data_IF_378337767067
#
_entry.id   IF_378337767067
#
_cell.length_a   1.000
_cell.length_b   1.000
_cell.length_c   1.000
_cell.angle_alpha   90.00
_cell.angle_beta   90.00
_cell.angle_gamma   90.00
#
_symmetry.space_group_name_H-M   'P 1'
#
loop_
_entity.id
_entity.type
_entity.pdbx_description
1 polymer ?
#
# COMPACT_ATOMS: atom_id res chain seq x y z
N UNK A 1 -8.27 0.55 -28.84
CA UNK A 1 -6.88 1.01 -29.39
C UNK A 1 -6.05 1.54 -28.38
N UNK A 2 -6.70 1.50 -27.23
CA UNK A 2 -5.88 1.91 -25.69
C UNK A 2 -4.72 0.73 -25.38
N UNK A 3 -5.10 -0.16 -25.50
CA UNK A 3 -4.60 -1.75 -25.15
C UNK A 3 -3.18 -1.48 -25.47
N UNK A 4 -3.06 -1.32 -26.44
CA UNK A 4 -1.67 -1.52 -27.49
C UNK A 4 -0.90 -0.65 -26.95
N UNK A 5 -0.87 0.44 -26.42
CA UNK A 5 0.11 1.49 -25.76
C UNK A 5 0.59 1.14 -24.58
N UNK A 6 -0.17 0.65 -23.54
CA UNK A 6 0.46 -0.07 -22.37
C UNK A 6 1.16 -0.97 -21.99
N UNK A 7 1.06 -2.09 -22.93
CA UNK A 7 2.33 -3.42 -23.05
C UNK A 7 3.74 -2.98 -23.13
N UNK A 8 3.96 -1.89 -24.20
CA UNK A 8 5.67 -1.68 -24.43
C UNK A 8 5.92 -0.98 -22.87
N UNK A 9 5.28 -0.04 -22.40
CA UNK A 9 5.97 0.71 -21.17
C UNK A 9 5.77 0.36 -20.34
N UNK A 10 5.24 -1.05 -19.79
CA UNK A 10 5.21 -2.04 -18.74
C UNK A 10 6.61 -2.88 -18.89
N UNK A 11 7.19 -3.16 -20.55
CA UNK A 11 8.22 -3.78 -20.84
C UNK A 11 9.65 -3.17 -20.84
N UNK A 12 9.25 -1.84 -20.79
CA UNK A 12 10.38 -0.90 -20.60
C UNK A 12 10.81 -0.92 -18.83
N UNK A 13 9.87 -0.75 -18.29
CA UNK A 13 9.83 -0.48 -16.73
C UNK A 13 10.80 -1.70 -15.91
N UNK A 14 10.49 -3.15 -16.50
CA UNK A 14 10.77 -4.19 -15.98
C UNK A 14 12.53 -4.21 -16.34
N UNK A 15 12.95 -3.54 -17.01
CA UNK A 15 14.61 -4.36 -17.73
C UNK A 15 15.69 -3.22 -17.31
N UNK A 16 15.28 -2.94 -16.12
CA UNK A 16 16.39 -1.94 -15.90
C UNK A 16 16.70 -2.01 -13.94
N UNK A 17 15.86 -3.22 -13.65
CA UNK A 17 16.13 -3.65 -12.28
C UNK A 17 17.14 -4.92 -12.15
N UNK A 18 17.62 -5.75 -13.54
CA UNK A 18 18.34 -6.94 -13.34
C UNK A 18 19.66 -6.30 -13.18
N UNK A 19 20.20 -5.32 -13.62
CA UNK A 19 21.32 -5.24 -14.33
C UNK A 19 22.20 -4.74 -13.23
N UNK A 20 21.92 -4.35 -11.87
CA UNK A 20 22.65 -4.00 -10.87
C UNK A 20 22.87 -4.31 -9.82
N UNK A 21 23.09 -6.16 -9.87
CA UNK A 21 23.44 -6.65 -8.53
C UNK A 21 24.96 -7.01 -8.44
N UNK A 22 25.64 -6.67 -9.17
CA UNK A 22 27.12 -7.16 -8.96
C UNK A 22 27.92 -5.91 -8.23
N UNK A 23 27.72 -4.88 -8.29
CA UNK A 23 28.80 -3.39 -8.12
C UNK A 23 28.41 -3.34 -6.43
N UNK A 24 27.43 -3.52 -5.76
CA UNK A 24 27.37 -3.03 -4.76
C UNK A 24 28.32 -3.38 -3.15
N UNK A 25 28.89 -4.56 -2.94
CA UNK A 25 29.00 -4.99 -1.91
C UNK A 25 30.04 -4.74 -1.02
N UNK A 26 30.66 -3.75 -2.17
CA UNK A 26 32.04 -2.75 -0.64
C UNK A 26 31.87 -0.82 0.04
N UNK A 27 29.97 -0.61 0.09
CA UNK A 27 29.65 0.12 0.37
C UNK A 27 28.55 0.16 1.40
N UNK A 28 27.89 -0.28 1.52
CA UNK A 28 26.41 -0.29 2.15
C UNK A 28 26.81 0.32 3.43
N UNK A 29 27.29 0.63 4.54
CA UNK A 29 27.26 1.44 6.02
C UNK A 29 28.12 2.59 5.53
N UNK A 30 28.55 3.01 4.19
CA UNK A 30 29.05 4.09 4.09
C UNK A 30 27.97 5.15 3.50
N UNK A 31 27.16 4.65 2.69
CA UNK A 31 25.61 5.11 2.24
C UNK A 31 24.29 5.18 3.19
N UNK A 32 24.67 4.30 3.87
CA UNK A 32 23.24 4.29 4.47
C UNK A 32 23.53 5.31 6.49
N UNK A 33 23.10 6.24 6.76
CA UNK A 33 22.88 6.50 8.21
C UNK A 33 22.08 5.65 8.86
N UNK A 34 22.57 4.57 9.44
CA UNK A 34 21.60 4.10 10.17
C UNK A 34 21.12 5.05 11.70
N UNK A 35 19.94 5.04 11.95
CA UNK A 35 19.52 5.79 12.95
C UNK A 35 19.21 4.85 13.95
N UNK A 36 20.10 5.17 15.25
CA UNK A 36 19.88 4.36 16.67
C UNK A 36 18.09 4.36 17.15
N UNK A 37 18.39 3.20 17.53
CA UNK A 37 16.97 2.48 17.89
C UNK A 37 16.03 2.52 16.64
N UNK A 38 16.16 2.72 15.45
CA UNK A 38 15.42 2.69 13.98
C UNK A 38 15.68 0.86 13.63
N UNK A 39 14.41 0.45 13.85
CA UNK A 39 14.02 -1.16 12.88
C UNK A 39 14.20 -0.91 11.75
N UNK A 40 14.71 -2.03 11.14
CA UNK A 40 15.43 -2.57 10.20
C UNK A 40 15.44 -4.00 9.74
N UNK A 41 14.66 -4.16 8.34
CA UNK A 41 15.14 -5.57 7.68
C UNK A 41 16.43 -5.83 6.98
N UNK A 42 17.08 -6.69 7.05
CA UNK A 42 18.53 -7.38 6.75
C UNK A 42 18.17 -8.53 5.76
N UNK A 43 18.08 -8.55 4.45
CA UNK A 43 18.71 -9.60 3.66
C UNK A 43 20.14 -10.30 3.51
N UNK A 44 20.45 -11.15 4.10
CA UNK A 44 21.82 -11.40 4.07
C UNK A 44 22.58 -12.76 3.27
N UNK A 45 23.51 -12.57 2.53
CA UNK A 45 23.95 -13.29 1.23
C UNK A 45 23.48 -14.82 1.39
N UNK A 46 23.21 -15.46 2.18
CA UNK A 46 22.73 -16.82 2.54
C UNK A 46 21.18 -16.85 2.60
N UNK A 47 21.08 -15.94 2.09
CA UNK A 47 18.82 -15.93 1.73
C UNK A 47 18.74 -15.44 2.79
N UNK A 48 18.92 -15.51 4.65
CA UNK A 48 18.08 -15.16 5.49
C UNK A 48 17.40 -14.06 5.52
N UNK A 49 16.45 -13.37 6.46
CA UNK A 49 15.86 -12.08 6.35
C UNK A 49 16.25 -11.74 8.05
N UNK A 50 16.62 -11.16 8.58
CA UNK A 50 16.55 -10.35 9.85
C UNK A 50 15.63 -9.29 9.91
N UNK A 51 15.42 -9.39 10.95
CA UNK A 51 14.73 -8.01 11.36
C UNK A 51 14.82 -7.64 12.65
N UNK A 52 15.71 -6.56 13.09
CA UNK A 52 16.16 -6.03 14.25
C UNK A 52 16.13 -4.38 14.22
N UNK A 53 16.28 -3.64 15.29
CA UNK A 53 16.64 -2.38 15.91
C UNK A 53 18.46 -2.45 15.90
N UNK A 54 18.66 -1.18 14.96
CA UNK A 54 20.14 -0.86 15.18
C UNK A 54 20.58 -0.23 16.77
N UNK A 55 21.05 -0.66 17.23
CA UNK A 55 22.00 -0.38 18.64
C UNK A 55 22.97 -0.12 18.54
N UNK A 56 23.91 -0.05 17.66
CA UNK A 56 25.21 0.90 17.32
C UNK A 56 26.04 -0.12 16.64
N UNK A 57 27.35 0.81 16.17
CA UNK A 57 28.44 -0.18 14.89
C UNK A 57 29.22 -0.87 15.98
N UNK A 58 29.51 -1.75 15.41
CA UNK A 58 30.43 -3.10 16.06
C UNK A 58 31.86 -2.59 15.71
N UNK A 59 32.34 -3.40 15.85
CA UNK A 59 34.07 -3.64 16.41
C UNK A 59 34.27 -4.01 14.76
N UNK A 60 35.16 -3.35 14.18
CA UNK A 60 35.58 -3.30 12.47
C UNK A 60 36.87 -4.88 12.85
N UNK A 61 36.28 -6.08 11.64
CA UNK A 61 37.52 -7.09 11.95
C UNK A 61 38.38 -6.64 10.50
N UNK A 62 40.01 -6.99 10.95
CA UNK A 62 40.40 -6.99 9.91
C UNK A 62 40.56 -8.90 9.65
N UNK A 63 40.34 -9.14 8.27
CA UNK A 63 40.61 -10.18 7.59
C UNK A 63 41.84 -10.71 7.05
N UNK A 64 42.46 -11.45 6.55
CA UNK A 64 43.71 -12.42 6.30
C UNK A 64 43.70 -11.56 4.81
N UNK A 65 43.17 -11.11 3.98
CA UNK A 65 43.32 -10.10 3.00
C UNK A 65 43.89 -9.04 3.42
N UNK A 66 44.01 -8.40 4.44
CA UNK A 66 43.75 -6.49 4.74
C UNK A 66 42.79 -5.85 4.85
N UNK A 67 41.45 -6.60 4.36
CA UNK A 67 40.43 -5.89 3.81
C UNK A 67 39.78 -5.85 5.71
N UNK A 68 39.02 -4.20 5.77
CA UNK A 68 38.61 -3.49 7.12
C UNK A 68 36.88 -3.98 6.66
N UNK A 69 36.62 -4.98 7.29
CA UNK A 69 35.06 -5.11 7.63
C UNK A 69 34.27 -4.68 8.79
N UNK A 70 33.50 -3.78 8.15
CA UNK A 70 32.44 -2.78 9.12
C UNK A 70 31.48 -4.00 9.70
N UNK A 71 31.37 -3.89 10.82
CA UNK A 71 29.82 -4.46 11.67
C UNK A 71 28.87 -3.33 12.42
N UNK A 72 28.19 -3.88 12.38
CA UNK A 72 27.03 -3.33 13.07
C UNK A 72 26.15 -4.67 14.35
N UNK A 73 25.69 -3.90 15.16
CA UNK A 73 25.09 -4.89 16.31
C UNK A 73 23.47 -4.20 16.16
N UNK A 74 22.85 -5.23 16.16
CA UNK A 74 21.62 -4.93 16.03
C UNK A 74 20.96 -5.95 16.98
N UNK A 75 19.69 -5.27 17.68
CA UNK A 75 19.38 -5.98 19.06
C UNK A 75 18.02 -6.89 17.96
N UNK A 76 17.65 -8.15 17.72
CA UNK A 76 16.70 -8.88 17.15
C UNK A 76 15.91 -9.84 18.40
N UNK A 77 14.89 -10.34 18.06
CA UNK A 77 14.00 -11.48 18.79
C UNK A 77 14.75 -12.19 19.70
N UNK A 78 16.37 -12.51 19.48
CA UNK A 78 17.21 -13.57 20.03
C UNK A 78 17.75 -13.39 20.93
N UNK A 79 18.32 -11.84 20.65
CA UNK A 79 19.48 -11.14 21.24
C UNK A 79 20.20 -9.91 20.43
N UNK A 80 21.17 -9.80 20.79
CA UNK A 80 22.09 -8.66 20.14
C UNK A 80 22.73 -9.61 19.05
N UNK A 81 22.55 -9.51 17.81
CA UNK A 81 23.60 -9.90 17.27
C UNK A 81 24.19 -9.36 16.45
N UNK A 82 25.78 -9.22 16.26
CA UNK A 82 26.85 -8.70 15.16
C UNK A 82 26.92 -8.94 14.08
N UNK A 83 26.46 -8.14 13.06
CA UNK A 83 26.22 -8.55 11.51
C UNK A 83 27.67 -7.72 10.64
N UNK A 84 28.32 -8.53 9.83
CA UNK A 84 29.69 -7.54 9.01
C UNK A 84 29.06 -7.45 7.81
N UNK A 85 30.05 -6.50 6.98
CA UNK A 85 29.11 -5.31 5.95
C UNK A 85 29.25 -6.57 4.70
N UNK A 86 30.37 -7.57 4.81
CA UNK A 86 29.90 -8.96 3.93
C UNK A 86 29.24 -9.93 3.73
N UNK A 87 28.59 -10.24 4.72
CA UNK A 87 27.56 -11.02 4.98
C UNK A 87 25.42 -10.30 5.02
N UNK A 88 25.90 -9.15 4.56
CA UNK A 88 24.45 -8.32 4.48
C UNK A 88 24.66 -7.60 2.61
N UNK A 89 23.45 -8.22 2.18
CA UNK A 89 23.25 -7.95 0.88
C UNK A 89 22.17 -6.57 0.63
N UNK A 90 21.42 -6.36 1.45
CA UNK A 90 20.74 -5.48 1.60
C UNK A 90 19.98 -4.90 3.08
N UNK A 91 19.61 -3.73 3.06
CA UNK A 91 19.57 -3.03 4.26
C UNK A 91 18.12 -2.04 3.77
N UNK A 92 17.06 -2.26 4.55
CA UNK A 92 15.71 -1.20 4.13
C UNK A 92 15.27 -0.73 5.98
N UNK A 93 14.67 -0.02 5.92
CA UNK A 93 13.71 0.38 6.80
C UNK A 93 12.78 -0.23 6.82
N UNK A 94 12.36 -0.14 8.04
CA UNK A 94 11.12 -0.99 7.93
C UNK A 94 9.81 -0.30 7.39
N UNK A 95 9.72 0.93 8.20
CA UNK A 95 9.19 2.11 7.73
C UNK A 95 8.69 2.33 6.01
N UNK A 96 10.18 2.21 5.36
CA UNK A 96 10.02 2.26 3.87
C UNK A 96 9.97 1.24 3.25
N UNK A 97 9.38 -0.55 4.19
CA UNK A 97 8.77 -1.26 3.38
C UNK A 97 7.11 -0.93 3.44
N UNK A 98 6.49 -0.11 3.99
CA UNK A 98 5.32 -0.18 4.45
C UNK A 98 4.57 1.26 3.76
N UNK A 99 5.61 1.55 3.23
CA UNK A 99 5.45 3.08 2.31
C UNK A 99 4.29 3.29 1.68
N UNK A 100 3.86 2.18 0.72
CA UNK A 100 2.62 2.32 0.24
C UNK A 100 1.84 1.46 0.76
N UNK A 101 1.45 1.32 1.42
CA UNK A 101 0.18 0.02 2.68
C UNK A 101 -0.60 0.60 3.30
N UNK A 102 -0.47 2.14 3.29
CA UNK A 102 -1.78 3.00 3.29
C UNK A 102 -3.63 2.82 2.60
N UNK A 103 -3.26 2.29 1.86
CA UNK A 103 -4.58 1.60 0.50
C UNK A 103 -3.98 0.59 -0.09
N UNK A 104 -4.56 -0.91 -0.11
CA UNK A 104 -4.83 -1.56 -1.43
C UNK A 104 -4.94 -0.99 -2.97
N UNK A 105 -5.71 -1.73 -3.24
CA UNK A 105 -6.30 -1.44 -5.35
C UNK A 105 -7.21 -0.08 -4.18
N UNK A 106 -8.30 -0.20 -3.89
CA UNK A 106 -9.39 1.04 -3.40
C UNK A 106 -9.23 0.84 -2.03
N UNK A 107 -9.22 -0.40 -1.75
CA UNK A 107 -9.64 -0.63 0.16
C UNK A 107 -8.65 -0.02 1.16
N UNK A 108 -8.98 0.84 2.06
CA UNK A 108 -8.11 1.53 3.13
C UNK A 108 -7.76 0.20 4.01
N UNK A 109 -6.40 0.33 4.17
CA UNK A 109 -5.53 -0.32 5.34
C UNK A 109 -5.43 0.53 7.00
N UNK A 110 -4.98 -0.14 7.60
CA UNK A 110 -5.42 0.47 8.70
C UNK A 110 -3.97 1.48 8.84
N UNK A 111 -2.82 1.52 8.05
CA UNK A 111 -1.41 1.90 8.10
C UNK A 111 -1.80 3.03 7.71
N UNK A 112 -1.55 4.36 8.79
CA UNK A 112 -1.47 6.00 8.35
C UNK A 112 -0.42 5.81 7.22
N UNK A 113 -1.05 7.25 6.27
CA UNK A 113 0.17 7.66 5.33
C UNK A 113 1.26 8.67 6.25
N UNK A 114 1.06 8.82 8.15
CA UNK A 114 2.16 9.76 8.43
C UNK A 114 2.41 10.91 7.84
N UNK A 115 3.53 11.12 8.33
CA UNK A 115 4.30 12.48 7.60
C UNK A 115 4.38 12.60 6.00
N UNK A 116 3.31 12.18 5.27
CA UNK A 116 3.86 11.96 4.30
C UNK A 116 3.06 12.15 3.09
N UNK A 117 2.77 12.55 1.87
CA UNK A 117 1.57 12.41 0.85
C UNK A 117 1.62 12.13 -0.10
N UNK A 118 0.66 11.33 -0.92
CA UNK A 118 0.64 10.82 -2.31
C UNK A 118 -0.39 11.05 -3.09
N UNK A 119 0.21 11.24 -4.19
CA UNK A 119 -0.79 11.54 -5.79
C UNK A 119 -1.23 10.14 -6.58
N UNK A 120 -1.92 9.86 -6.63
CA UNK A 120 -2.63 8.62 -7.39
C UNK A 120 -3.69 8.76 -8.82
N UNK A 121 -3.24 8.19 -9.62
CA UNK A 121 -4.42 7.98 -10.80
C UNK A 121 -4.62 6.46 -10.97
N UNK A 122 -6.33 6.48 -10.71
CA UNK A 122 -7.05 5.12 -10.73
C UNK A 122 -7.87 5.08 -11.82
N UNK A 123 -7.48 3.70 -13.01
CA UNK A 123 -8.13 3.72 -13.61
C UNK A 123 -8.20 4.83 -14.88
N UNK A 124 -6.86 5.84 -15.12
CA UNK A 124 -6.71 6.80 -15.39
C UNK A 124 -8.15 7.61 -16.01
N UNK A 125 -8.81 7.60 -15.10
CA UNK A 125 -9.54 8.76 -15.04
C UNK A 125 -10.08 9.01 -13.57
N UNK A 126 -9.67 8.47 -12.06
CA UNK A 126 -9.39 9.16 -11.24
C UNK A 126 -8.21 9.80 -10.69
N UNK A 127 -8.37 11.10 -10.19
CA UNK A 127 -7.41 11.31 -9.48
C UNK A 127 -7.64 11.61 -8.45
N UNK A 128 -6.56 11.54 -7.07
CA UNK A 128 -6.55 11.50 -5.96
C UNK A 128 -5.39 11.92 -5.10
N UNK A 129 -5.60 12.76 -4.30
CA UNK A 129 -4.55 12.75 -3.40
C UNK A 129 -4.52 12.71 -1.61
N UNK A 130 -3.77 12.41 -1.30
CA UNK A 130 -3.67 12.57 0.45
C UNK A 130 -2.36 13.11 0.98
N UNK A 131 -2.98 12.91 2.44
CA UNK A 131 -1.88 13.56 3.24
C UNK A 131 -1.84 13.22 4.57
N UNK A 132 -0.86 12.78 5.58
CA UNK A 132 -0.90 12.36 6.73
C UNK A 132 -0.69 13.14 7.71
N UNK A 133 -0.63 13.28 8.77
CA UNK A 133 -0.16 14.09 9.67
C UNK A 133 -0.18 13.21 11.38
N UNK A 134 0.70 12.69 11.39
CA UNK A 134 0.96 11.10 12.63
C UNK A 134 -0.02 10.13 11.98
N UNK A 135 -0.70 10.19 13.45
CA UNK A 135 -1.63 8.52 12.79
C UNK A 135 -3.40 9.25 12.33
N UNK A 136 -3.35 10.42 11.62
CA UNK A 136 -4.60 11.15 11.24
C UNK A 136 -3.73 11.07 9.54
N UNK A 137 -4.71 10.31 8.58
CA UNK A 137 -4.79 10.21 7.07
C UNK A 137 -6.00 11.29 6.37
N UNK A 138 -5.60 11.74 5.22
CA UNK A 138 -7.13 12.60 4.86
C UNK A 138 -6.90 12.20 3.27
N UNK A 139 -7.25 11.99 2.25
CA UNK A 139 -7.48 11.89 0.95
C UNK A 139 -8.14 12.15 0.29
N UNK A 140 -8.52 13.34 -0.50
CA UNK A 140 -9.88 13.09 -1.44
C UNK A 140 -9.44 13.10 -2.88
N UNK A 141 -10.46 12.84 -3.25
CA UNK A 141 -10.44 12.39 -5.52
C UNK A 141 -11.54 13.29 -6.38
N UNK A 142 -11.57 12.85 -7.40
CA UNK A 142 -12.18 13.36 -8.45
C UNK A 142 -12.14 12.70 -9.90
N UNK A 143 -13.39 12.14 -10.14
CA UNK A 143 -12.87 11.59 -11.47
C UNK A 143 -12.98 12.40 -12.79
N UNK A 144 -12.26 12.35 -13.63
CA UNK A 144 -11.78 13.13 -14.85
C UNK A 144 -12.40 12.48 -16.34
N UNK A 145 -13.32 11.92 -16.10
CA UNK A 145 -14.32 11.50 -17.09
C UNK A 145 -14.64 12.75 -18.19
N UNK A 146 -13.98 12.43 -19.69
CA UNK A 146 -13.99 13.94 -20.72
C UNK A 146 -15.33 13.49 -21.00
N UNK A 147 -16.50 14.86 -21.15
CA UNK A 147 -17.56 15.24 -22.02
C UNK A 147 -18.25 15.44 -20.65
N UNK A 148 -17.69 15.20 -18.99
CA UNK A 148 -18.78 15.28 -18.09
C UNK A 148 -18.85 16.48 -17.60
N UNK A 149 -19.60 17.39 -16.79
CA UNK A 149 -19.19 18.77 -16.15
C UNK A 149 -18.30 18.44 -14.77
N UNK A 150 -18.17 19.37 -14.04
CA UNK A 150 -17.17 19.31 -13.03
C UNK A 150 -18.43 18.57 -11.63
N UNK A 151 -19.66 19.23 -11.95
CA UNK A 151 -20.45 19.03 -11.12
C UNK A 151 -21.19 17.71 -11.17
N UNK A 152 -20.82 16.70 -12.57
CA UNK A 152 -21.26 15.13 -12.78
C UNK A 152 -20.17 14.41 -12.12
N UNK A 153 -19.13 15.08 -12.00
CA UNK A 153 -18.16 13.91 -11.61
C UNK A 153 -18.33 13.34 -10.42
N UNK A 154 -17.46 12.20 -10.10
CA UNK A 154 -17.93 11.44 -8.82
C UNK A 154 -16.91 12.24 -7.83
N UNK A 155 -16.79 12.33 -6.86
CA UNK A 155 -16.11 13.30 -5.94
C UNK A 155 -15.76 11.43 -4.66
N UNK A 156 -14.90 11.85 -4.19
CA UNK A 156 -14.69 11.31 -2.59
C UNK A 156 -13.85 12.37 -1.63
N UNK A 157 -13.95 12.17 -0.78
CA UNK A 157 -13.35 12.48 0.36
C UNK A 157 -13.18 11.31 1.47
N UNK A 158 -11.99 11.43 1.96
CA UNK A 158 -11.77 9.95 3.35
C UNK A 158 -11.07 10.61 4.26
N UNK A 159 -11.27 10.81 5.60
CA UNK A 159 -10.71 10.73 6.88
C UNK A 159 -10.12 9.70 7.70
N UNK A 160 -9.32 8.92 7.92
CA UNK A 160 -8.29 8.21 8.74
C UNK A 160 -8.44 8.36 9.95
N UNK A 161 -8.30 7.77 11.07
CA UNK A 161 -7.72 8.03 12.26
C UNK A 161 -6.88 6.44 12.55
N UNK A 162 -5.48 6.17 12.74
CA UNK A 162 -4.89 5.02 13.21
C UNK A 162 -4.73 5.65 14.41
N UNK A 163 -5.35 4.55 15.28
CA UNK A 163 -5.66 4.77 16.72
C UNK A 163 -5.05 4.05 17.83
N UNK A 164 -4.54 2.38 17.22
CA UNK A 164 -3.47 1.45 17.40
C UNK A 164 -2.80 1.13 16.60
N UNK A 165 -1.19 1.21 16.53
CA UNK A 165 0.04 0.73 16.04
C UNK A 165 0.85 -0.41 16.91
N UNK A 166 0.99 -1.88 16.73
CA UNK A 166 1.66 -1.97 17.83
C UNK A 166 3.19 -2.29 17.30
N UNK A 167 4.09 -1.27 18.48
CA UNK A 167 5.24 -1.15 18.22
C UNK A 167 6.09 -2.20 17.85
N UNK A 168 6.94 -2.36 16.60
CA UNK A 168 7.30 -3.30 16.18
C UNK A 168 8.97 -3.77 17.16
N UNK A 169 8.77 -4.22 17.95
CA UNK A 169 9.74 -4.82 18.63
C UNK A 169 10.12 -6.04 18.54
N UNK A 170 10.86 -6.59 17.65
CA UNK A 170 11.21 -7.79 17.49
C UNK A 170 10.51 -9.18 16.59
N UNK A 171 8.69 -9.35 16.70
CA UNK A 171 7.96 -10.21 16.92
C UNK A 171 7.50 -10.32 15.25
N UNK A 172 7.93 -11.64 14.42
CA UNK A 172 6.77 -11.51 13.21
C UNK A 172 5.64 -11.36 13.48
N UNK A 173 4.98 -10.12 13.15
CA UNK A 173 3.39 -9.96 13.17
C UNK A 173 3.24 -8.83 13.64
N UNK A 174 2.42 -7.47 13.92
CA UNK A 174 2.30 -6.42 14.61
C UNK A 174 0.72 -6.22 13.90
N UNK A 175 0.12 -6.02 14.55
CA UNK A 175 -1.23 -5.67 14.66
C UNK A 175 -1.50 -3.95 14.38
N UNK A 176 -2.11 -3.51 13.73
CA UNK A 176 -2.27 -1.96 12.69
C UNK A 176 -4.06 -1.70 13.37
N UNK A 177 -4.83 -1.35 13.90
CA UNK A 177 -6.18 -0.59 13.85
C UNK A 177 -6.41 0.64 13.28
N UNK A 178 -6.91 1.12 12.82
CA UNK A 178 -7.78 2.92 11.81
C UNK A 178 -9.42 2.47 11.98
N UNK A 179 -10.08 3.48 12.54
CA UNK A 179 -11.51 3.86 12.17
C UNK A 179 -11.48 5.04 10.95
N UNK A 180 -12.16 4.98 9.81
CA UNK A 180 -12.13 6.19 9.13
C UNK A 180 -13.95 6.36 8.98
N UNK A 181 -14.28 8.02 7.98
CA UNK A 181 -15.71 8.47 7.68
C UNK A 181 -15.09 8.72 5.96
N UNK A 182 -15.82 8.01 5.07
CA UNK A 182 -15.62 8.25 3.65
C UNK A 182 -16.50 9.22 3.28
N UNK A 183 -16.83 10.09 1.88
CA UNK A 183 -18.18 10.61 1.60
C UNK A 183 -17.87 10.39 0.43
N UNK A 184 -18.13 9.84 -0.28
CA UNK A 184 -18.58 9.81 -1.84
C UNK A 184 -19.58 10.01 -2.52
N UNK A 185 -19.72 11.13 -3.32
CA UNK A 185 -20.29 11.74 -4.55
C UNK A 185 -20.54 11.15 -5.48
N UNK A 186 -21.26 10.62 -5.85
CA UNK A 186 -21.63 9.55 -7.27
C UNK A 186 -22.18 10.75 -8.37
N UNK A 187 -23.21 11.66 -8.01
CA UNK A 187 -23.09 12.96 -8.80
C UNK A 187 -23.76 13.79 -7.95
N UNK A 188 -24.57 15.20 -8.72
CA UNK A 188 -25.20 16.18 -7.59
C UNK A 188 -26.27 16.03 -6.47
N UNK A 189 -26.80 14.97 -6.74
CA UNK A 189 -28.09 14.52 -5.59
C UNK A 189 -27.16 13.35 -5.06
N UNK A 190 -26.33 12.73 -4.96
CA UNK A 190 -26.27 11.41 -4.13
C UNK A 190 -24.76 11.14 -3.63
N UNK A 191 -25.23 11.24 -1.97
CA UNK A 191 -24.06 11.25 -1.12
C UNK A 191 -23.93 10.09 -0.63
N UNK A 192 -23.22 9.14 -0.62
CA UNK A 192 -22.77 7.95 0.08
C UNK A 192 -21.70 7.92 0.98
N UNK A 193 -22.01 7.61 2.26
CA UNK A 193 -21.43 7.75 3.58
C UNK A 193 -21.31 6.85 4.52
N UNK A 194 -19.87 6.35 4.35
CA UNK A 194 -19.24 5.13 5.45
C UNK A 194 -18.99 5.64 6.58
N UNK A 195 -18.61 5.25 7.72
CA UNK A 195 -17.97 4.70 8.53
C UNK A 195 -17.14 3.20 8.24
N UNK A 196 -15.99 3.21 8.40
CA UNK A 196 -15.68 2.02 8.86
C UNK A 196 -14.63 1.89 9.93
N UNK A 197 -13.98 0.83 10.31
CA UNK A 197 -12.89 0.41 10.96
C UNK A 197 -12.52 -0.74 9.72
N UNK A 198 -10.78 -0.55 10.65
CA UNK A 198 -9.97 -1.41 9.30
C UNK A 198 -8.67 -2.04 10.51
N UNK A 199 -8.24 -3.33 10.54
CA UNK A 199 -7.65 -3.64 10.87
C UNK A 199 -6.60 -4.29 10.30
N UNK A 200 -5.42 -4.35 10.11
CA UNK A 200 -4.33 -4.92 9.42
C UNK A 200 -3.20 -5.82 10.37
N UNK A 201 -3.07 -6.82 9.95
CA UNK A 201 -2.06 -7.75 10.00
C UNK A 201 -0.74 -7.77 9.38
N UNK A 202 0.48 -7.44 9.79
CA UNK A 202 1.54 -7.20 9.31
C UNK A 202 2.45 -8.65 9.83
N UNK A 203 2.38 -9.32 8.67
CA UNK A 203 3.24 -10.57 8.50
C UNK A 203 5.03 -10.29 7.71
N UNK A 204 6.05 -10.93 7.93
CA UNK A 204 7.51 -10.94 7.28
C UNK A 204 6.77 -10.50 5.59
N UNK A 205 6.73 -10.95 5.29
CA UNK A 205 6.02 -10.60 3.21
C UNK A 205 4.73 -10.61 3.20
N UNK A 206 3.46 -10.89 3.90
CA UNK A 206 2.09 -10.70 4.32
C UNK A 206 1.81 -10.10 5.04
N UNK A 207 0.73 -9.16 4.33
CA UNK A 207 -0.36 -8.31 5.15
C UNK A 207 -1.73 -8.80 4.49
N UNK A 208 -2.50 -8.63 5.85
CA UNK A 208 -3.88 -9.21 5.86
C UNK A 208 -4.66 -8.05 6.59
N UNK A 209 -5.38 -7.77 5.72
CA UNK A 209 -6.25 -6.60 5.91
C UNK A 209 -7.79 -6.66 5.67
N UNK A 210 -8.62 -6.71 7.03
CA UNK A 210 -10.25 -7.06 7.38
C UNK A 210 -10.75 -5.15 7.65
N UNK A 211 -11.70 -5.17 6.94
CA UNK A 211 -12.38 -3.84 7.65
C UNK A 211 -14.01 -4.53 7.80
N UNK A 212 -14.93 -3.60 8.46
CA UNK A 212 -16.22 -3.05 8.46
C UNK A 212 -16.55 -1.51 7.95
N UNK A 213 -17.20 -2.04 7.16
CA UNK A 213 -18.00 -0.80 6.44
C UNK A 213 -19.63 -0.57 7.22
N UNK A 214 -19.71 0.29 7.50
CA UNK A 214 -21.00 0.95 8.33
C UNK A 214 -21.96 2.25 7.36
N UNK A 215 -22.90 1.56 6.38
CA UNK A 215 -23.37 3.03 5.99
C UNK A 215 -24.26 3.82 7.25
N UNK A 216 -23.67 5.39 7.22
CA UNK A 216 -24.55 6.21 7.44
C UNK A 216 -25.54 6.98 6.14
N UNK A 217 -26.06 8.03 7.03
CA UNK A 217 -27.03 8.65 5.97
C UNK A 217 -28.20 7.99 5.45
N UNK A 218 -29.25 8.83 4.70
CA UNK A 218 -30.88 8.31 4.21
C UNK A 218 -30.71 7.67 3.72
N UNK A 219 -30.17 7.83 2.18
CA UNK A 219 -30.67 6.97 1.21
C UNK A 219 -29.93 6.19 0.50
N UNK A 220 -31.20 5.13 -0.08
CA UNK A 220 -30.54 3.68 -0.28
C UNK A 220 -30.50 3.48 -1.47
N UNK A 221 -30.75 4.81 -2.21
CA UNK A 221 -30.62 4.50 -3.89
C UNK A 221 -29.32 5.65 -4.36
N UNK A 222 -28.61 5.41 -5.19
CA UNK A 222 -27.71 6.57 -6.03
C UNK A 222 -27.52 5.62 -7.08
N UNK A 223 -27.53 7.11 -7.96
CA UNK A 223 -27.71 7.16 -9.31
C UNK A 223 -26.44 7.23 -9.73
N UNK A 224 -25.59 6.15 -10.25
CA UNK A 224 -23.90 6.93 -10.45
C UNK A 224 -23.87 6.71 -11.92
N UNK A 225 -23.76 7.88 -13.02
CA UNK A 225 -24.07 8.27 -14.08
C UNK A 225 -22.38 8.24 -14.38
N UNK A 226 -21.56 7.74 -15.39
CA UNK A 226 -20.58 7.93 -16.13
C UNK A 226 -20.76 8.98 -17.67
N UNK A 227 -21.60 9.80 -17.66
CA UNK A 227 -22.23 10.59 -18.95
C UNK A 227 -22.16 9.58 -19.84
N UNK A 228 -21.96 9.70 -21.01
CA UNK A 228 -21.92 9.08 -22.20
C UNK A 228 -21.60 7.49 -21.97
N UNK A 229 -20.73 7.08 -21.11
CA UNK A 229 -20.35 6.04 -21.09
C UNK A 229 -21.05 4.70 -20.52
N UNK A 230 -22.22 5.88 -19.84
CA UNK A 230 -23.32 4.85 -18.91
C UNK A 230 -24.10 5.24 -17.84
N UNK A 231 -25.03 4.90 -17.25
CA UNK A 231 -25.58 5.06 -15.97
C UNK A 231 -26.00 3.78 -15.05
N UNK A 232 -25.79 3.76 -13.60
CA UNK A 232 -25.87 2.59 -13.66
C UNK A 232 -26.95 3.44 -11.72
N UNK A 233 -27.71 2.30 -11.58
CA UNK A 233 -28.22 2.56 -9.88
C UNK A 233 -27.75 1.81 -8.96
N UNK A 234 -27.37 2.09 -7.89
CA UNK A 234 -26.33 1.33 -6.57
C UNK A 234 -27.52 1.53 -5.85
N UNK A 235 -28.28 -0.01 -5.09
CA UNK A 235 -28.88 0.25 -3.97
C UNK A 235 -28.13 -0.51 -2.86
N UNK A 236 -28.28 0.16 -1.48
CA UNK A 236 -27.74 -0.16 -0.07
C UNK A 236 -29.14 -0.09 0.77
N UNK A 237 -29.02 -1.00 1.51
CA UNK A 237 -30.32 -0.96 2.69
C UNK A 237 -29.62 0.01 3.76
N UNK A 238 -30.69 0.64 4.24
CA UNK A 238 -30.55 1.45 5.48
C UNK A 238 -29.35 1.13 6.45
N UNK A 239 -28.75 1.63 6.50
CA UNK A 239 -27.82 1.04 7.90
C UNK A 239 -26.95 -0.38 7.61
N UNK A 240 -26.86 -0.38 6.33
CA UNK A 240 -25.94 -1.59 5.74
C UNK A 240 -24.91 -1.57 6.76
N UNK A 241 -24.09 -2.68 6.87
CA UNK A 241 -23.17 -3.54 7.34
C UNK A 241 -22.17 -4.22 5.49
N UNK A 242 -21.05 -4.15 5.70
CA UNK A 242 -20.28 -4.17 4.22
C UNK A 242 -19.21 -4.98 5.20
N UNK A 243 -18.23 -5.51 4.31
CA UNK A 243 -17.15 -6.45 4.70
C UNK A 243 -16.00 -5.88 4.01
N UNK A 244 -14.64 -6.33 3.90
CA UNK A 244 -13.43 -5.69 2.94
C UNK A 244 -12.81 -7.04 3.67
N UNK A 245 -12.12 -7.60 2.62
CA UNK A 245 -10.49 -8.43 2.81
C UNK A 245 -9.66 -8.37 2.09
N UNK A 246 -8.50 -8.33 2.35
CA UNK A 246 -7.31 -7.44 1.11
C UNK A 246 -6.34 -8.38 1.92
N UNK A 247 -5.41 -8.57 0.98
CA UNK A 247 -3.83 -9.42 0.96
C UNK A 247 -3.33 -8.55 0.30
N UNK A 248 -2.16 -8.35 0.88
CA UNK A 248 -0.34 -7.87 -0.03
C UNK A 248 0.62 -8.94 0.78
N UNK A 249 1.04 -9.65 -0.67
CA UNK A 249 1.93 -10.67 -0.37
C UNK A 249 3.21 -10.41 -1.51
N UNK A 250 4.25 -9.96 -0.70
CA UNK A 250 5.79 -9.70 -1.01
C UNK A 250 6.35 -10.68 -1.93
N UNK A 251 6.63 -10.82 -3.12
CA UNK A 251 7.05 -11.72 -3.89
C UNK A 251 8.82 -11.97 -4.16
N UNK A 252 9.02 -10.23 -3.76
CA UNK A 252 10.86 -10.44 -3.83
C UNK A 252 11.09 -9.94 -2.29
N UNK A 253 12.21 -10.29 -1.88
CA UNK A 253 12.95 -9.74 -0.23
C UNK A 253 12.92 -7.92 -0.41
N UNK A 254 12.78 -7.25 -1.51
CA UNK A 254 13.05 -5.66 -1.87
C UNK A 254 11.78 -5.06 -1.57
N UNK A 255 10.51 -6.12 -0.91
CA UNK A 255 9.07 -5.66 -1.43
C UNK A 255 8.77 -4.88 -2.38
N UNK A 256 9.39 -5.04 -3.44
CA UNK A 256 9.42 -3.95 -5.02
C UNK A 256 8.10 -4.55 -5.72
N UNK A 257 7.81 -5.91 -6.00
CA UNK A 257 6.97 -6.47 -6.47
C UNK A 257 5.98 -7.67 -5.36
N UNK A 258 4.25 -7.21 -5.69
CA UNK A 258 3.40 -7.96 -4.40
C UNK A 258 2.67 -8.12 -5.26
N UNK A 259 1.88 -9.02 -4.71
CA UNK A 259 0.35 -9.61 -5.13
C UNK A 259 -0.19 -9.09 -4.33
N UNK A 260 -1.88 -8.55 -4.96
CA UNK A 260 -2.51 -7.35 -4.13
C UNK A 260 -4.05 -8.44 -4.84
N UNK A 261 -4.62 -8.86 -3.67
CA UNK A 261 -5.66 -9.21 -3.46
C UNK A 261 -6.78 -8.64 -3.12
N UNK A 262 -8.31 -8.03 -3.25
CA UNK A 262 -8.81 -7.47 -2.40
C UNK A 262 -10.41 -8.24 -2.79
N UNK A 263 -10.94 -7.87 -1.75
CA UNK A 263 -12.88 -8.78 -1.99
C UNK A 263 -13.63 -8.06 -0.83
N UNK A 264 -14.45 -7.02 -1.34
CA UNK A 264 -15.28 -6.26 -0.59
C UNK A 264 -16.76 -6.31 -1.14
N UNK A 265 -17.59 -6.38 -0.11
CA UNK A 265 -18.73 -6.06 -0.03
C UNK A 265 -19.78 -5.27 0.53
N UNK A 266 -19.92 -4.23 0.21
CA UNK A 266 -20.45 -2.45 0.92
C UNK A 266 -21.65 -3.20 1.51
N UNK A 267 -22.51 -3.94 1.16
CA UNK A 267 -24.27 -4.40 1.91
C UNK A 267 -23.93 -5.66 2.02
N UNK A 268 -24.10 -6.54 3.24
CA UNK A 268 -24.08 -7.94 3.28
C UNK A 268 -25.46 -8.35 3.13
N UNK A 269 -26.39 -7.84 3.29
CA UNK A 269 -28.10 -7.93 2.68
C UNK A 269 -28.47 -8.00 0.93
N UNK A 270 -27.12 -7.37 1.06
CA UNK A 270 -26.81 -7.16 -1.16
C UNK A 270 -25.75 -7.95 -1.53
N UNK A 271 -25.42 -9.12 -2.11
CA UNK A 271 -24.62 -9.68 -1.86
C UNK A 271 -24.14 -8.78 -3.37
N UNK A 272 -24.44 -8.20 -4.37
CA UNK A 272 -24.63 -8.00 -5.54
C UNK A 272 -23.70 -6.36 -5.52
N UNK A 273 -23.68 -6.22 -4.47
CA UNK A 273 -22.96 -4.99 -4.14
C UNK A 273 -21.67 -5.48 -4.08
N UNK A 274 -21.08 -6.20 -4.29
CA UNK A 274 -19.31 -6.57 -4.24
C UNK A 274 -18.53 -6.73 -5.14
N UNK A 275 -17.35 -6.75 -5.23
CA UNK A 275 -16.32 -6.51 -5.60
C UNK A 275 -15.00 -6.99 -5.31
N UNK A 276 -14.36 -7.49 -6.42
CA UNK A 276 -13.02 -8.29 -6.02
C UNK A 276 -11.66 -7.68 -6.96
N UNK A 277 -10.70 -7.35 -6.49
CA UNK A 277 -9.34 -7.20 -7.32
C UNK A 277 -8.29 -8.22 -6.87
N UNK A 278 -7.26 -8.47 -8.31
CA UNK A 278 -6.63 -9.41 -7.92
C UNK A 278 -5.50 -8.94 -9.18
N UNK A 279 -4.43 -8.92 -8.97
CA UNK A 279 -3.43 -8.08 -9.21
C UNK A 279 -1.69 -7.80 -9.18
N UNK A 280 -0.61 -7.32 -9.31
CA UNK A 280 0.46 -7.24 -9.08
C UNK A 280 0.66 -5.61 -8.51
N UNK A 281 1.63 -5.35 -7.86
CA UNK A 281 1.96 -4.21 -7.35
C UNK A 281 3.36 -3.93 -7.65
N UNK A 282 3.63 -3.16 -8.50
CA UNK A 282 5.30 -2.74 -8.78
C UNK A 282 5.95 -1.90 -7.75
N UNK A 283 6.55 -1.40 -7.13
CA UNK A 283 7.02 -0.25 -6.14
C UNK A 283 8.15 0.18 -5.87
N UNK A 284 8.48 1.11 -5.86
CA UNK A 284 9.93 1.60 -5.08
C UNK A 284 9.89 2.80 -4.10
N UNK A 285 10.89 3.69 -3.96
CA UNK A 285 10.31 4.69 -2.90
C UNK A 285 9.21 5.61 -2.80
N UNK A 286 9.34 6.05 -4.38
CA UNK A 286 8.52 7.13 -4.68
C UNK A 286 7.13 6.92 -5.69
N UNK A 287 7.14 5.64 -6.19
CA UNK A 287 6.06 4.98 -7.09
C UNK A 287 5.61 3.67 -7.13
N UNK A 288 4.02 3.47 -6.77
CA UNK A 288 4.20 2.11 -6.87
C UNK A 288 3.09 2.26 -8.32
N UNK A 289 2.87 1.51 -9.00
CA UNK A 289 2.07 0.97 -10.02
C UNK A 289 1.18 -0.53 -9.79
N UNK A 290 0.27 -0.34 -9.50
CA UNK A 290 -0.73 -1.31 -9.42
C UNK A 290 -1.48 -2.30 -10.62
N UNK A 291 -1.55 -2.87 -11.02
CA UNK A 291 -2.15 -3.51 -12.83
C UNK A 291 -2.10 -4.96 -12.41
N UNK A 292 -4.05 -5.13 -13.04
CA UNK A 292 -4.84 -6.35 -12.72
C UNK A 292 -6.19 -6.44 -13.51
N UNK A 293 -7.16 -7.28 -12.39
CA UNK A 293 -8.32 -7.67 -12.95
C UNK A 293 -9.08 -6.54 -11.82
N UNK A 294 -10.23 -6.00 -12.24
CA UNK A 294 -11.03 -6.01 -11.02
C UNK A 294 -12.52 -6.60 -11.83
N UNK A 295 -13.33 -7.20 -10.69
CA UNK A 295 -14.21 -8.24 -10.67
C UNK A 295 -15.17 -7.59 -9.70
N UNK A 296 -16.38 -7.51 -10.41
CA UNK A 296 -17.80 -7.37 -10.03
C UNK A 296 -18.68 -8.34 -10.11
N UNK A 297 -20.07 -8.54 -9.33
CA UNK A 297 -20.94 -9.18 -9.46
C UNK A 297 -21.87 -9.18 -10.11
N UNK A 298 -22.12 -7.85 -10.85
CA UNK A 298 -22.76 -8.26 -12.07
C UNK A 298 -21.57 -8.28 -13.16
N UNK A 299 -22.01 -10.05 -13.83
CA UNK A 299 -20.49 -10.12 -14.87
C UNK A 299 -19.64 -9.51 -15.67
N UNK A 300 -18.73 -8.33 -15.06
CA UNK A 300 -17.93 -7.20 -15.44
C UNK A 300 -16.37 -7.99 -15.09
N UNK A 301 -15.61 -8.13 -15.67
CA UNK A 301 -13.85 -7.98 -15.53
C UNK A 301 -13.55 -7.39 -16.42
N UNK A 302 -13.22 -6.60 -15.72
CA UNK A 302 -12.06 -5.02 -16.14
C UNK A 302 -10.83 -4.99 -15.62
N UNK A 303 -10.03 -4.79 -16.87
CA UNK A 303 -8.35 -4.43 -16.61
C UNK A 303 -8.20 -3.17 -15.62
N UNK A 304 -7.42 -3.31 -14.34
CA UNK A 304 -7.33 -2.27 -13.71
C UNK A 304 -6.24 -1.86 -13.04
N UNK A 305 -5.83 -0.47 -13.25
CA UNK A 305 -4.50 0.08 -13.15
C UNK A 305 -4.93 1.30 -12.15
N UNK A 306 -3.80 1.28 -11.29
CA UNK A 306 -3.70 2.31 -10.34
C UNK A 306 -2.01 2.94 -10.53
N UNK A 307 -1.70 4.40 -10.61
CA UNK A 307 -0.09 4.78 -10.47
C UNK A 307 -0.53 5.67 -9.22
N UNK A 308 1.05 5.76 -8.52
CA UNK A 308 0.89 6.38 -7.34
C UNK A 308 2.54 7.16 -6.90
N UNK A 309 2.18 8.45 -6.67
CA UNK A 309 3.46 8.68 -6.78
C UNK A 309 3.67 9.95 -5.20
N UNK A 310 4.38 9.05 -3.98
CA UNK A 310 4.89 10.07 -3.05
C UNK A 310 6.11 11.12 -2.76
N UNK A 311 5.62 12.07 -3.08
CA UNK A 311 6.43 13.46 -3.40
C UNK A 311 7.52 13.28 -2.02
N UNK A 312 7.31 12.92 -0.92
CA UNK A 312 8.69 13.13 0.15
C UNK A 312 8.94 11.74 0.61
N UNK A 313 10.34 12.25 0.81
CA UNK A 313 11.11 10.67 1.61
C UNK A 313 11.33 11.30 3.03
#
# INVERSE_FOLDING_TARGET
>A
MIAIILIPLIACMSFQSFAEEDMFTNRIFNSIKLGKDQAYRMRLINGDILTGTYKEKGDNTIREDSAIIESIVMKTMIGDITLYSDEILHIAMIDDVYRHSSSLYVMPTADAIKDNAYCSLTQLAFVQAGFGFENISVNGGITLIPGMSFDEQGKHLNVKYTFYEEKQDIVPGHYTLAGGYSLIYANTANLLQHAYLVGSFHMPRTTLTTSLFFKTGSDDVYDASAGRWGSGIIRFSNGSLGFGLGLDISLTARHDTKVLAELWCADIMRPRNSAGFLGLRLCNDRYSMDAGLAMFTAPAIIPAVKIQWLPFH
#
